data_IF_698654997867
#
_entry.id   IF_698654997867
#
_cell.length_a   1.000
_cell.length_b   1.000
_cell.length_c   1.000
_cell.angle_alpha   90.00
_cell.angle_beta   90.00
_cell.angle_gamma   90.00
#
_symmetry.space_group_name_H-M   'P 1'
#
loop_
_entity.id
_entity.type
_entity.pdbx_description
1 polymer ?
#
# COMPACT_ATOMS: atom_id res chain seq x y z
N UNK A 1 18.62 -12.23 -13.23
CA UNK A 1 18.13 -11.54 -11.75
C UNK A 1 18.09 -10.13 -12.04
N UNK A 2 16.95 -9.88 -12.03
CA UNK A 2 16.49 -8.40 -12.65
C UNK A 2 16.95 -7.72 -10.96
N UNK A 3 17.82 -6.87 -11.43
CA UNK A 3 18.55 -5.83 -10.33
C UNK A 3 17.98 -4.24 -10.66
N UNK A 4 17.25 -4.46 -9.26
CA UNK A 4 16.86 -2.56 -9.07
C UNK A 4 17.63 -1.87 -9.37
N UNK A 5 17.00 -0.59 -9.95
CA UNK A 5 18.34 0.52 -10.14
C UNK A 5 18.01 1.56 -8.89
N UNK A 6 19.34 2.41 -8.93
CA UNK A 6 19.52 3.19 -7.79
C UNK A 6 18.51 4.44 -8.16
N UNK A 7 18.17 4.34 -9.23
CA UNK A 7 17.24 5.86 -9.52
C UNK A 7 15.83 5.31 -9.33
N UNK A 8 15.23 4.04 -9.31
CA UNK A 8 14.25 3.68 -8.97
C UNK A 8 13.98 3.47 -7.04
N UNK A 9 15.28 3.17 -7.02
CA UNK A 9 15.12 2.90 -5.17
C UNK A 9 15.09 4.65 -4.29
N UNK A 10 16.02 5.05 -5.41
CA UNK A 10 15.82 6.68 -4.35
C UNK A 10 14.67 7.53 -4.76
N UNK A 11 13.50 7.06 -6.04
CA UNK A 11 12.23 7.89 -5.94
C UNK A 11 11.00 7.10 -5.37
N UNK A 12 11.31 5.92 -5.37
CA UNK A 12 10.38 5.17 -3.96
C UNK A 12 10.62 5.55 -2.37
N UNK A 13 11.60 5.90 -1.88
CA UNK A 13 12.23 6.74 -1.26
C UNK A 13 11.63 8.19 -0.92
N UNK A 14 11.75 8.95 -2.09
CA UNK A 14 10.90 10.17 -2.49
C UNK A 14 9.40 9.92 -2.33
N UNK A 15 8.81 8.56 -3.16
CA UNK A 15 7.69 9.12 -2.69
C UNK A 15 6.47 8.06 -1.83
N UNK A 16 7.29 7.38 -1.29
CA UNK A 16 7.25 6.58 0.06
C UNK A 16 5.78 7.63 1.01
N UNK A 17 6.57 8.37 1.61
CA UNK A 17 5.71 9.10 2.77
C UNK A 17 4.61 9.86 2.18
N UNK A 18 4.71 10.30 0.88
CA UNK A 18 3.52 10.85 0.37
C UNK A 18 2.17 9.48 0.05
N UNK A 19 2.42 8.85 -0.56
CA UNK A 19 1.93 7.59 -0.57
C UNK A 19 1.41 7.45 0.73
N UNK A 20 1.61 6.98 1.84
CA UNK A 20 1.03 6.59 3.12
C UNK A 20 0.08 8.23 3.45
N UNK A 21 0.87 9.14 3.41
CA UNK A 21 -0.36 10.42 3.79
C UNK A 21 -1.14 9.98 3.20
N UNK A 22 -0.95 10.17 1.82
CA UNK A 22 -3.06 9.88 1.28
C UNK A 22 -3.33 8.83 1.36
N UNK A 23 -3.13 7.65 2.17
CA UNK A 23 -3.37 6.40 2.22
C UNK A 23 -4.46 6.53 3.79
N UNK A 24 -3.45 6.94 4.50
CA UNK A 24 -3.97 7.81 6.09
C UNK A 24 -4.87 8.20 6.08
N UNK A 25 -5.16 9.35 4.77
CA UNK A 25 -6.24 10.43 5.22
C UNK A 25 -7.56 10.10 4.53
N UNK A 26 -7.12 8.60 3.35
CA UNK A 26 -8.31 7.68 3.08
C UNK A 26 -8.88 7.20 4.31
N UNK A 27 -8.35 6.31 5.05
CA UNK A 27 -8.51 5.59 6.43
C UNK A 27 -9.56 6.35 7.29
N UNK A 28 -8.69 7.82 7.94
CA UNK A 28 -9.10 8.61 8.83
C UNK A 28 -10.84 8.98 8.07
N UNK A 29 -10.81 9.14 6.84
CA UNK A 29 -12.35 9.54 6.15
C UNK A 29 -12.95 8.60 7.03
N UNK A 30 -12.91 6.84 6.50
CA UNK A 30 -13.52 5.68 6.66
C UNK A 30 -14.40 5.99 8.09
N UNK A 31 -13.06 6.28 9.25
CA UNK A 31 -13.17 5.85 10.43
C UNK A 31 -14.32 7.36 11.18
N UNK A 32 -13.98 8.22 10.26
CA UNK A 32 -15.12 9.65 10.46
C UNK A 32 -16.71 8.97 10.38
N UNK A 33 -16.69 8.12 8.50
CA UNK A 33 -17.69 7.88 8.79
C UNK A 33 -18.21 7.03 9.96
N UNK A 34 -17.44 5.79 10.03
CA UNK A 34 -17.82 5.28 11.34
C UNK A 34 -18.33 5.38 12.63
N UNK A 35 -17.70 6.91 13.32
CA UNK A 35 -18.37 7.34 14.18
C UNK A 35 -19.33 8.12 14.13
N UNK A 36 -19.75 8.25 12.96
CA UNK A 36 -21.17 8.97 12.57
C UNK A 36 -22.36 8.07 12.55
N UNK A 37 -21.93 6.74 12.50
CA UNK A 37 -23.00 5.70 12.73
C UNK A 37 -23.75 5.70 14.03
N UNK A 38 -24.94 5.51 13.43
CA UNK A 38 -26.07 5.27 14.53
C UNK A 38 -26.04 4.10 15.47
N UNK A 39 -24.64 3.08 15.67
CA UNK A 39 -24.25 2.54 16.46
C UNK A 39 -24.02 2.88 17.72
N UNK A 40 -24.11 2.26 19.06
CA UNK A 40 -24.07 2.13 20.68
C UNK A 40 -21.95 3.12 20.49
N UNK A 41 -21.88 4.00 21.53
CA UNK A 41 -20.49 4.27 21.82
C UNK A 41 -19.63 3.30 22.16
N UNK A 42 -19.77 2.54 22.46
CA UNK A 42 -19.09 1.01 22.64
C UNK A 42 -18.83 0.40 21.66
N UNK A 43 -19.63 -0.06 20.51
CA UNK A 43 -19.83 -0.52 19.47
C UNK A 43 -19.28 0.41 18.63
N UNK A 44 -18.89 1.74 18.59
CA UNK A 44 -17.94 2.47 17.51
C UNK A 44 -16.49 2.57 18.47
N UNK A 45 -16.61 2.19 19.26
CA UNK A 45 -15.32 2.27 20.18
C UNK A 45 -14.89 1.30 19.70
N UNK A 46 -15.08 -0.08 20.07
CA UNK A 46 -14.00 -1.23 19.57
C UNK A 46 -13.84 -1.86 18.05
N UNK A 47 -14.54 -1.18 17.14
CA UNK A 47 -14.67 -1.23 15.84
C UNK A 47 -13.97 -0.29 15.42
N UNK A 48 -13.33 0.90 16.00
CA UNK A 48 -12.59 1.34 15.21
C UNK A 48 -10.99 0.91 16.10
N UNK A 49 -11.08 0.56 17.17
CA UNK A 49 -10.28 -0.42 17.81
C UNK A 49 -9.73 -1.17 16.86
N UNK A 50 -10.38 -2.14 16.58
CA UNK A 50 -10.15 -3.22 15.62
C UNK A 50 -9.63 -2.75 14.22
N UNK A 51 -10.09 -1.89 13.60
CA UNK A 51 -9.74 -1.37 12.49
C UNK A 51 -8.51 -0.72 12.52
N UNK A 52 -7.88 0.20 13.59
CA UNK A 52 -6.77 0.53 13.82
C UNK A 52 -5.97 -0.35 14.02
N UNK A 53 -5.72 -1.34 14.73
CA UNK A 53 -4.76 -2.51 14.44
C UNK A 53 -4.80 -3.31 13.03
N UNK A 54 -5.83 -3.81 12.23
CA UNK A 54 -5.73 -3.75 11.30
C UNK A 54 -4.83 -3.24 10.47
N UNK A 55 -5.13 -2.32 10.42
CA UNK A 55 -4.25 -0.69 9.15
C UNK A 55 -3.31 -0.86 9.38
N UNK A 56 -2.54 -0.63 11.31
CA UNK A 56 -1.57 -0.51 11.56
C UNK A 56 -0.38 -1.96 10.32
N UNK A 57 -1.40 -2.79 10.06
CA UNK A 57 -0.22 -3.67 9.09
C UNK A 57 -0.19 -3.21 7.93
N UNK A 58 -0.91 -2.72 7.57
CA UNK A 58 -0.61 -2.33 5.96
C UNK A 58 0.36 -1.48 5.57
N UNK A 59 1.17 -1.76 4.34
CA UNK A 59 2.20 -1.12 3.94
C UNK A 59 1.42 0.48 3.56
N UNK A 60 0.63 0.80 3.65
CA UNK A 60 0.32 2.25 3.50
C UNK A 60 0.53 2.96 5.25
N UNK A 61 0.61 2.20 6.33
CA UNK A 61 0.70 2.48 7.30
C UNK A 61 1.80 2.76 8.21
N UNK A 62 2.54 1.32 8.20
CA UNK A 62 3.60 1.00 8.89
C UNK A 62 5.10 1.38 8.22
N UNK A 63 6.07 1.23 8.96
CA UNK A 63 7.00 1.65 8.65
C UNK A 63 7.81 0.01 7.97
N UNK A 64 8.40 0.62 6.75
CA UNK A 64 8.70 -0.47 5.82
C UNK A 64 10.59 -1.15 5.64
N UNK A 65 10.62 -1.46 6.54
CA UNK A 65 11.83 -2.06 6.28
C UNK A 65 12.80 -2.65 5.50
N UNK A 66 12.21 -3.22 4.46
CA UNK A 66 12.68 -4.13 3.54
C UNK A 66 13.52 -3.16 2.91
N UNK A 67 14.55 -3.48 2.57
CA UNK A 67 15.22 -2.96 1.16
C UNK A 67 15.39 -2.76 -0.03
N UNK A 68 16.42 -2.81 -0.95
CA UNK A 68 16.03 -1.70 -2.32
C UNK A 68 16.34 -3.54 -2.91
N UNK A 69 17.07 -4.38 -3.17
CA UNK A 69 16.60 -6.15 -3.15
C UNK A 69 14.90 -6.20 -3.16
N UNK A 70 13.77 -5.78 -2.38
CA UNK A 70 12.56 -6.07 -1.92
C UNK A 70 11.68 -5.34 -2.89
N UNK A 71 12.49 -4.10 -3.67
CA UNK A 71 11.41 -3.07 -3.98
C UNK A 71 10.23 -3.15 -4.91
N UNK A 72 10.59 -4.51 -5.62
CA UNK A 72 9.47 -5.01 -7.03
C UNK A 72 8.66 -6.01 -5.84
N UNK A 73 8.65 -6.57 -4.70
CA UNK A 73 7.86 -6.82 -3.84
C UNK A 73 6.70 -6.13 -3.12
N UNK A 74 7.54 -4.45 -2.72
CA UNK A 74 7.29 -3.57 -1.98
C UNK A 74 6.14 -2.99 -2.67
N UNK A 75 6.10 -2.46 -3.98
CA UNK A 75 5.62 -1.90 -5.07
C UNK A 75 4.20 -3.19 -5.71
N UNK A 76 4.54 -4.29 -5.42
CA UNK A 76 3.60 -4.90 -6.00
C UNK A 76 2.30 -5.28 -4.80
N UNK A 77 2.92 -5.31 -3.16
CA UNK A 77 2.61 -5.30 -1.93
C UNK A 77 1.68 -4.01 -1.84
N UNK A 78 2.10 -2.53 -2.41
CA UNK A 78 0.93 -1.74 -2.25
C UNK A 78 0.09 -1.47 -3.29
N UNK A 79 0.06 -1.90 -4.13
CA UNK A 79 -0.61 -1.75 -5.46
C UNK A 79 -1.82 -2.76 -4.85
N UNK A 80 -1.53 -4.01 -4.29
CA UNK A 80 -2.35 -5.29 -4.13
C UNK A 80 -3.13 -4.63 -2.73
N UNK A 81 -2.17 -3.87 -1.87
CA UNK A 81 -3.05 -3.49 -0.85
C UNK A 81 -4.22 -1.69 -1.27
N UNK A 82 -4.00 -1.26 -2.16
CA UNK A 82 -4.44 -0.41 -2.77
C UNK A 82 -4.34 0.96 -2.24
N UNK A 83 -3.02 0.69 -1.83
CA UNK A 83 -2.03 1.99 -1.44
C UNK A 83 -1.77 3.12 -2.93
N UNK A 84 -1.41 2.52 -4.01
CA UNK A 84 -1.24 3.01 -4.90
C UNK A 84 -1.65 2.51 -5.90
N UNK A 85 -1.62 2.98 -7.49
CA UNK A 85 -2.05 1.94 -8.39
C UNK A 85 -1.32 1.99 -9.48
N UNK A 86 -1.26 1.34 -10.39
CA UNK A 86 -0.21 1.20 -11.63
C UNK A 86 -0.03 2.34 -12.25
N UNK A 87 -0.66 3.27 -12.03
CA UNK A 87 -0.53 4.81 -13.11
C UNK A 87 0.45 5.55 -11.76
N UNK A 88 0.64 5.36 -10.70
CA UNK A 88 1.14 5.79 -9.96
C UNK A 88 3.10 5.68 -10.06
N UNK A 89 3.20 4.53 -10.84
CA UNK A 89 4.33 4.21 -11.28
C UNK A 89 5.06 4.51 -12.40
N UNK A 90 4.52 5.47 -12.95
CA UNK A 90 4.89 6.13 -14.50
C UNK A 90 6.03 6.61 -14.04
N UNK A 91 6.86 7.25 -13.43
CA UNK A 91 8.06 7.79 -13.45
C UNK A 91 9.47 6.73 -12.81
N UNK A 92 9.03 5.26 -12.40
CA UNK A 92 9.94 4.32 -12.26
C UNK A 92 10.47 3.72 -13.86
N UNK A 93 11.59 2.82 -14.00
CA UNK A 93 11.78 2.51 -15.44
C UNK A 93 10.55 1.54 -15.34
N UNK A 94 11.20 1.37 -17.04
CA UNK A 94 10.03 0.45 -17.31
C UNK A 94 9.70 -0.84 -17.24
N UNK A 95 11.40 -0.98 -17.05
CA UNK A 95 11.83 -2.66 -16.50
C UNK A 95 10.91 -3.00 -15.32
N UNK A 96 10.92 -2.09 -14.38
CA UNK A 96 10.45 -2.47 -12.66
C UNK A 96 8.60 -2.01 -13.14
N UNK A 97 8.39 -1.59 -13.61
CA UNK A 97 6.69 -1.17 -14.25
C UNK A 97 6.11 -2.59 -14.73
N UNK A 98 6.87 -3.25 -15.75
CA UNK A 98 6.45 -4.60 -16.72
C UNK A 98 6.93 -5.76 -15.46
N UNK A 99 7.95 -5.55 -14.60
CA UNK A 99 8.30 -6.46 -14.06
C UNK A 99 7.43 -6.90 -12.59
N UNK A 100 6.87 -5.46 -11.88
CA UNK A 100 6.00 -5.47 -11.08
C UNK A 100 4.14 -5.90 -11.84
N UNK A 101 4.52 -5.48 -12.95
CA UNK A 101 2.87 -5.49 -13.69
C UNK A 101 2.78 -7.28 -13.80
N UNK A 102 3.88 -7.82 -14.24
CA UNK A 102 3.52 -9.36 -14.33
C UNK A 102 3.42 -10.02 -12.99
N UNK A 103 3.95 -9.44 -11.88
CA UNK A 103 4.01 -9.92 -10.60
C UNK A 103 2.75 -9.98 -10.26
N UNK A 104 1.60 -9.08 -10.23
CA UNK A 104 0.55 -8.31 -9.99
C UNK A 104 -0.55 -9.72 -10.99
N UNK A 105 -0.10 -10.38 -11.84
CA UNK A 105 -1.00 -10.72 -12.77
C UNK A 105 -1.26 -12.26 -12.32
N UNK A 106 0.28 -12.38 -11.76
CA UNK A 106 0.30 -13.92 -11.70
C UNK A 106 -0.27 -14.13 -10.43
N UNK A 107 -0.03 -13.15 -9.32
CA UNK A 107 -0.83 -12.66 -8.29
C UNK A 107 -2.64 -13.24 -8.32
N UNK A 108 -3.22 -12.10 -9.28
CA UNK A 108 -4.32 -12.07 -9.13
C UNK A 108 -4.64 -13.43 -9.69
N UNK A 109 -4.31 -14.23 -10.95
CA UNK A 109 -4.39 -15.53 -11.46
C UNK A 109 -4.17 -17.02 -10.10
N UNK A 110 -3.32 -16.60 -9.45
CA UNK A 110 -3.18 -17.67 -8.03
C UNK A 110 -4.93 -17.45 -7.30
N UNK A 111 -5.45 -16.23 -7.05
CA UNK A 111 -6.34 -16.00 -6.01
C UNK A 111 -7.56 -16.54 -6.89
N UNK A 112 -7.57 -16.16 -7.79
CA UNK A 112 -8.86 -16.92 -9.13
C UNK A 112 -8.96 -18.06 -9.13
N UNK A 113 -7.73 -18.99 -9.23
CA UNK A 113 -8.17 -19.98 -8.87
C UNK A 113 -8.29 -20.76 -7.66
#
# INVERSE_FOLDING_TARGET
MYQIEEKDWKLYREKLPEWQEVYMERLIREYAELLKSDKAASEKFWALDKRIRADRQSLGVRVIEEGRSKLQNILTGLIIEHVVSVDDLQDFSEELRESTSQWIQTYCKNLAE
#
